data_IF_525242022617
#
_entry.id   IF_525242022617
#
_cell.length_a   1.000
_cell.length_b   1.000
_cell.length_c   1.000
_cell.angle_alpha   90.00
_cell.angle_beta   90.00
_cell.angle_gamma   90.00
#
_symmetry.space_group_name_H-M   'P 1'
#
loop_
_entity.id
_entity.type
_entity.pdbx_description
1 polymer ?
#
# COMPACT_ATOMS: atom_id res chain seq x y z
N UNK A 1 4.46 -0.69 4.69
CA UNK A 1 4.44 -1.72 3.75
C UNK A 1 3.27 -1.34 3.16
N UNK A 2 3.36 -1.94 1.84
CA UNK A 2 2.21 -2.29 0.86
C UNK A 2 1.46 -3.38 0.96
N UNK A 3 0.19 -3.67 1.13
CA UNK A 3 -0.45 -4.67 1.44
C UNK A 3 -1.53 -5.21 0.62
N UNK A 4 -1.20 -6.22 -0.74
CA UNK A 4 -2.72 -6.32 -0.96
C UNK A 4 -3.30 -7.61 -0.82
N UNK A 5 -4.53 -7.65 -0.23
CA UNK A 5 -5.75 -8.34 -0.22
C UNK A 5 -6.55 -9.10 -0.90
N UNK A 6 -7.16 -10.37 -0.78
CA UNK A 6 -7.78 -11.04 -1.62
C UNK A 6 -9.10 -9.94 -1.61
N UNK A 7 -9.94 -9.91 -2.29
CA UNK A 7 -11.47 -9.31 -2.76
C UNK A 7 -12.01 -9.36 -1.66
N UNK A 8 -13.10 -8.13 -1.18
CA UNK A 8 -13.41 -8.32 0.06
C UNK A 8 -13.53 -8.73 1.51
N UNK A 9 -11.77 -8.36 1.63
CA UNK A 9 -10.89 -8.90 2.96
C UNK A 9 -10.51 -7.95 3.12
N UNK A 10 -10.73 -6.22 2.85
CA UNK A 10 -9.10 -5.40 2.57
C UNK A 10 -9.79 -4.64 4.56
N UNK A 11 -10.58 -4.09 4.95
CA UNK A 11 -10.91 -3.89 6.36
C UNK A 11 -10.80 -5.23 7.44
N UNK A 12 -10.58 -6.04 7.12
CA UNK A 12 -10.33 -7.15 8.04
C UNK A 12 -9.11 -7.60 7.83
N UNK A 13 -8.26 -7.72 7.06
CA UNK A 13 -6.54 -7.41 7.04
C UNK A 13 -6.08 -5.87 7.41
N UNK A 14 -6.54 -5.32 7.53
CA UNK A 14 -6.00 -3.84 8.12
C UNK A 14 -6.33 -4.42 9.54
N UNK A 15 -7.76 -4.63 10.28
CA UNK A 15 -7.84 -4.97 11.28
C UNK A 15 -6.61 -5.82 11.97
N UNK A 16 -6.79 -7.10 11.27
CA UNK A 16 -5.91 -8.40 11.82
C UNK A 16 -4.84 -7.48 12.06
N UNK A 17 -4.14 -7.39 11.08
CA UNK A 17 -2.51 -6.78 11.05
C UNK A 17 -2.38 -5.94 11.85
N UNK A 18 -3.04 -4.58 12.22
CA UNK A 18 -3.07 -3.34 12.70
C UNK A 18 -2.85 -3.74 14.34
N UNK A 19 -3.59 -4.75 14.68
CA UNK A 19 -3.94 -5.72 16.00
C UNK A 19 -2.38 -6.17 16.22
N UNK A 20 -2.31 -6.84 15.18
CA UNK A 20 -1.40 -8.09 15.54
C UNK A 20 0.55 -7.59 15.31
N UNK A 21 0.74 -6.27 14.46
CA UNK A 21 1.59 -5.59 14.50
C UNK A 21 1.60 -4.44 16.26
N UNK A 22 0.48 -4.31 16.37
CA UNK A 22 0.39 -3.23 17.79
C UNK A 22 0.86 -4.17 18.98
N UNK A 23 -0.06 -5.64 18.99
CA UNK A 23 0.46 -6.19 20.38
C UNK A 23 1.96 -6.82 20.56
N UNK A 24 2.74 -6.60 18.84
CA UNK A 24 3.83 -6.97 19.17
C UNK A 24 5.01 -5.76 19.40
N UNK A 25 4.20 -4.96 19.14
CA UNK A 25 4.90 -3.76 19.49
C UNK A 25 6.08 -2.80 18.15
N UNK A 26 5.40 -3.53 17.10
CA UNK A 26 6.48 -3.27 16.12
C UNK A 26 5.25 -2.37 15.12
N UNK A 27 4.20 -1.84 15.41
CA UNK A 27 3.74 -0.53 14.52
C UNK A 27 4.02 0.73 15.16
N UNK A 28 4.33 1.88 13.88
CA UNK A 28 4.84 2.91 13.61
C UNK A 28 3.86 3.79 14.84
N UNK A 29 4.50 4.20 15.54
CA UNK A 29 3.37 5.55 16.68
C UNK A 29 4.02 6.50 16.70
N UNK A 30 3.20 8.00 17.44
CA UNK A 30 3.37 9.02 16.94
C UNK A 30 5.30 9.56 17.37
N UNK A 31 5.50 8.67 18.86
CA UNK A 31 6.78 9.16 19.11
C UNK A 31 7.91 7.85 19.05
N UNK A 32 7.61 6.98 18.08
CA UNK A 32 8.36 5.62 17.80
C UNK A 32 8.05 5.12 15.66
N UNK A 33 8.96 6.49 15.65
CA UNK A 33 8.59 6.03 13.76
C UNK A 33 10.01 4.98 13.32
N UNK A 34 11.04 5.59 13.72
CA UNK A 34 12.75 4.58 13.43
C UNK A 34 11.95 3.18 13.53
N UNK A 35 12.15 2.14 13.07
CA UNK A 35 12.54 0.76 13.02
C UNK A 35 10.90 0.67 13.15
N UNK A 36 10.11 0.96 12.68
CA UNK A 36 8.97 0.65 13.00
C UNK A 36 8.18 0.56 11.74
N UNK A 37 7.13 -0.61 11.52
CA UNK A 37 6.25 -0.53 10.18
C UNK A 37 5.11 0.03 10.34
N UNK A 38 4.85 1.47 9.25
CA UNK A 38 4.06 1.97 8.27
C UNK A 38 2.93 1.50 8.02
N UNK A 39 1.78 1.30 8.05
CA UNK A 39 0.38 0.25 8.08
C UNK A 39 -0.42 1.57 7.51
N UNK A 40 0.11 2.18 6.43
CA UNK A 40 -0.86 2.96 5.49
C UNK A 40 -1.03 2.97 4.63
N UNK A 41 -0.82 2.16 3.70
CA UNK A 41 -1.50 1.16 2.23
C UNK A 41 -1.63 0.08 2.06
N UNK A 42 -3.25 -0.48 1.96
CA UNK A 42 -3.70 -1.51 1.84
C UNK A 42 -4.17 -1.28 -0.02
N UNK A 43 -4.39 -2.41 -0.25
CA UNK A 43 -5.44 -2.39 -1.91
C UNK A 43 -5.72 -3.62 -2.05
N UNK A 44 -6.92 -3.57 -2.17
CA UNK A 44 -7.83 -5.08 -2.34
C UNK A 44 -7.07 -5.64 -4.56
N UNK A 45 -7.42 -6.73 -4.79
CA UNK A 45 -7.05 -7.07 -6.06
C UNK A 45 -7.30 -6.83 -7.12
N UNK A 46 -8.77 -6.52 -6.68
CA UNK A 46 -9.32 -5.49 -7.47
C UNK A 46 -9.03 -4.08 -8.10
N UNK A 47 -8.69 -3.61 -6.61
CA UNK A 47 -7.97 -2.01 -6.85
C UNK A 47 -6.58 -2.04 -7.22
N UNK A 48 -5.75 -3.49 -7.37
CA UNK A 48 -3.86 -3.45 -8.42
C UNK A 48 -4.36 -2.03 -9.45
N UNK A 49 -4.66 -1.73 -10.87
CA UNK A 49 -4.71 -0.96 -11.15
C UNK A 49 -4.20 1.04 -10.67
N UNK A 50 -3.63 1.19 -10.49
CA UNK A 50 -2.86 2.56 -9.38
C UNK A 50 -2.51 3.56 -9.79
N UNK A 51 -2.06 3.87 -11.53
CA UNK A 51 -2.51 5.03 -12.27
C UNK A 51 -3.23 6.03 -11.83
N UNK A 52 -4.71 6.00 -12.37
CA UNK A 52 -5.28 6.77 -11.28
C UNK A 52 -4.83 7.52 -9.81
N UNK A 53 -4.09 6.88 -9.14
CA UNK A 53 -3.70 7.72 -7.98
C UNK A 53 -2.81 8.31 -7.64
N UNK A 54 -1.70 8.36 -9.31
CA UNK A 54 -0.95 9.73 -9.94
C UNK A 54 -1.47 10.78 -9.46
N UNK A 55 -0.72 12.26 -8.88
CA UNK A 55 -1.17 13.59 -8.91
C UNK A 55 -0.65 14.00 -10.19
N UNK A 56 -0.04 13.25 -11.26
CA UNK A 56 -0.47 14.07 -12.43
C UNK A 56 1.31 13.40 -13.35
N UNK A 57 1.18 13.67 -14.62
CA UNK A 57 2.66 13.30 -15.18
C UNK A 57 3.98 13.79 -14.32
N UNK A 58 4.19 14.50 -13.84
CA UNK A 58 5.00 14.93 -12.78
C UNK A 58 5.49 14.14 -11.48
N UNK A 59 4.61 13.22 -10.92
CA UNK A 59 4.10 12.27 -9.61
C UNK A 59 5.66 11.28 -10.30
N UNK A 60 6.80 11.87 -10.07
CA UNK A 60 7.87 10.94 -9.93
C UNK A 60 8.05 9.81 -8.81
N UNK A 61 7.47 10.56 -7.46
CA UNK A 61 7.76 9.58 -6.36
C UNK A 61 6.75 8.64 -5.97
N UNK A 62 5.45 7.95 -6.88
CA UNK A 62 4.97 7.40 -6.48
C UNK A 62 5.46 6.70 -7.49
N UNK A 63 5.74 6.48 -8.84
CA UNK A 63 6.04 5.87 -9.74
C UNK A 63 7.52 4.75 -9.05
N UNK A 64 8.31 5.61 -8.50
CA UNK A 64 9.50 5.23 -8.00
C UNK A 64 9.28 4.35 -6.82
N UNK A 65 8.59 4.90 -5.72
CA UNK A 65 8.07 4.23 -4.62
C UNK A 65 7.54 2.43 -5.23
N UNK A 66 6.92 2.48 -5.91
CA UNK A 66 6.52 1.40 -6.55
C UNK A 66 7.26 0.43 -7.07
N UNK A 67 8.43 0.80 -7.82
CA UNK A 67 9.75 0.07 -8.40
C UNK A 67 11.07 -0.14 -7.56
N UNK A 68 10.56 0.66 -6.88
CA UNK A 68 11.47 0.06 -5.43
C UNK A 68 10.91 -0.84 -4.66
N UNK A 69 9.94 -1.33 -4.51
CA UNK A 69 9.01 -2.38 -3.53
C UNK A 69 9.49 -3.80 -3.53
N UNK A 70 10.21 -4.71 -2.68
CA UNK A 70 10.43 -5.85 -2.58
C UNK A 70 9.37 -6.56 -2.16
N UNK A 71 9.09 -7.55 -2.97
CA UNK A 71 7.75 -8.60 -1.91
C UNK A 71 8.53 -9.91 -0.95
N UNK A 72 7.86 -8.98 0.10
CA UNK A 72 8.30 -10.28 1.35
C UNK A 72 7.48 -11.41 1.50
N UNK A 73 6.21 -11.40 0.84
CA UNK A 73 5.63 -12.56 0.49
C UNK A 73 4.63 -12.59 -1.09
N UNK A 74 4.36 -13.62 -1.63
CA UNK A 74 3.24 -13.72 -2.80
C UNK A 74 3.97 -13.24 -3.92
N UNK A 75 5.10 -13.95 -4.26
CA UNK A 75 5.93 -13.12 -5.86
C UNK A 75 4.75 -13.35 -6.94
N UNK A 76 3.50 -14.34 -6.65
CA UNK A 76 3.06 -14.35 -8.29
C UNK A 76 2.38 -13.02 -8.13
N UNK A 77 1.61 -12.66 -7.01
CA UNK A 77 0.32 -11.49 -6.84
C UNK A 77 1.41 -10.31 -6.92
N UNK A 78 2.84 -9.70 -6.51
CA UNK A 78 3.36 -8.86 -7.03
C UNK A 78 3.54 -8.91 -8.52
N UNK A 79 4.33 -10.36 -9.52
CA UNK A 79 4.22 -10.03 -10.99
C UNK A 79 3.06 -9.49 -11.25
N UNK A 80 1.63 -10.17 -10.90
CA UNK A 80 0.15 -9.32 -11.29
C UNK A 80 0.23 -7.73 -11.21
N UNK A 81 0.38 -7.80 -10.41
CA UNK A 81 0.41 -6.17 -9.77
C UNK A 81 1.65 -5.60 -10.65
N UNK A 82 2.53 -5.74 -10.83
CA UNK A 82 3.81 -5.34 -11.77
C UNK A 82 3.03 -5.40 -13.18
N UNK A 83 2.27 -6.18 -13.98
CA UNK A 83 2.10 -6.43 -15.05
C UNK A 83 0.73 -5.51 -15.34
N UNK A 84 -0.40 -5.28 -14.44
CA UNK A 84 -1.51 -4.32 -14.52
C UNK A 84 -0.84 -3.09 -14.43
N UNK A 85 0.55 -2.43 -13.79
CA UNK A 85 1.11 -1.20 -13.60
C UNK A 85 2.01 -1.26 -14.63
N UNK A 86 2.06 -1.58 -15.85
CA UNK A 86 2.95 -1.40 -16.82
C UNK A 86 3.25 -0.09 -17.10
N UNK A 87 2.62 0.87 -16.68
CA UNK A 87 3.19 2.02 -17.06
C UNK A 87 4.18 2.56 -16.21
N UNK A 88 4.55 1.72 -15.73
CA UNK A 88 5.69 2.25 -14.66
C UNK A 88 6.94 2.39 -15.38
N UNK A 89 6.78 1.31 -16.41
CA UNK A 89 7.76 1.37 -17.62
C UNK A 89 8.12 2.52 -17.73
N UNK A 90 7.18 3.80 -18.31
CA UNK A 90 7.78 4.77 -19.06
C UNK A 90 8.47 5.80 -18.36
N UNK A 91 8.15 5.79 -16.93
CA UNK A 91 8.93 6.21 -16.15
C UNK A 91 10.59 6.01 -15.32
N UNK A 92 10.71 4.35 -15.79
CA UNK A 92 11.56 3.86 -15.26
C UNK A 92 12.01 2.93 -16.25
N UNK A 93 12.61 2.75 -17.49
CA UNK A 93 12.85 1.59 -18.55
C UNK A 93 13.49 1.16 -17.84
N UNK A 94 15.07 1.24 -17.76
CA UNK A 94 15.68 0.27 -17.24
C UNK A 94 15.41 -0.29 -15.62
N UNK A 95 14.40 0.26 -14.89
CA UNK A 95 14.55 -0.13 -13.62
C UNK A 95 13.59 -1.09 -13.36
N UNK A 96 12.86 -1.65 -14.44
CA UNK A 96 12.07 -3.61 -13.86
C UNK A 96 12.99 -4.51 -13.89
N UNK A 97 14.30 -4.08 -14.65
CA UNK A 97 15.38 -5.42 -13.75
C UNK A 97 15.06 -5.46 -12.65
N UNK A 98 14.24 -6.18 -12.53
CA UNK A 98 13.23 -6.85 -11.16
C UNK A 98 14.56 -7.89 -10.77
N UNK A 99 15.18 -7.52 -9.90
CA UNK A 99 16.44 -8.49 -9.60
C UNK A 99 15.54 -10.11 -8.75
N UNK A 100 14.87 -10.57 -9.34
CA UNK A 100 14.75 -11.84 -9.11
C UNK A 100 14.78 -12.80 -8.60
N UNK A 101 16.75 -12.31 -8.48
CA UNK A 101 17.47 -13.49 -7.79
C UNK A 101 17.63 -13.15 -6.13
N UNK A 102 16.20 -12.60 -5.40
CA UNK A 102 16.67 -12.36 -4.24
C UNK A 102 15.49 -12.11 -3.23
N UNK A 103 14.43 -12.93 -4.50
CA UNK A 103 13.01 -12.66 -3.12
C UNK A 103 13.13 -14.09 -2.56
N UNK A 104 13.15 -13.98 -0.92
CA UNK A 104 12.73 -14.46 -0.04
C UNK A 104 12.25 -15.70 -0.17
N UNK A 105 12.52 -16.95 0.83
CA UNK A 105 11.70 -18.09 0.68
C UNK A 105 10.28 -17.68 0.84
N UNK A 106 10.25 -18.19 -0.63
CA UNK A 106 8.05 -18.30 -0.33
C UNK A 106 7.91 -19.35 0.48
N UNK A 107 7.41 -18.88 2.01
CA UNK A 107 6.99 -19.80 2.86
C UNK A 107 5.43 -19.89 2.51
N UNK A 108 4.93 -20.82 2.74
CA UNK A 108 3.73 -21.90 2.40
C UNK A 108 2.88 -21.60 3.85
N UNK A 109 1.64 -21.03 3.36
CA UNK A 109 1.40 -20.80 4.79
C UNK A 109 0.82 -21.98 5.29
N UNK A 110 1.14 -21.78 7.18
CA UNK A 110 0.93 -23.06 7.94
C UNK A 110 -0.11 -23.36 7.74
N UNK A 111 -0.77 -25.18 8.64
CA UNK A 111 -1.55 -25.37 8.32
C UNK A 111 -2.86 -24.22 9.14
N UNK A 112 -2.41 -23.92 10.15
CA UNK A 112 -3.38 -22.80 11.11
C UNK A 112 -3.57 -21.47 10.19
N UNK A 113 -2.79 -21.12 9.36
CA UNK A 113 -3.63 -19.97 8.36
C UNK A 113 -4.36 -20.40 7.43
N UNK A 114 -4.42 -21.78 6.80
CA UNK A 114 -5.54 -22.37 5.75
C UNK A 114 -6.92 -22.81 6.70
N UNK A 115 -6.29 -23.06 8.06
CA UNK A 115 -7.90 -22.84 8.81
C UNK A 115 -8.48 -21.84 8.70
N UNK A 116 -8.04 -20.65 9.62
CA UNK A 116 -8.34 -19.57 9.55
C UNK A 116 -8.92 -18.86 8.19
N UNK A 117 -7.64 -19.25 6.62
CA UNK A 117 -8.89 -18.58 6.27
C UNK A 117 -9.86 -19.12 5.85
N UNK A 118 -10.31 -20.47 5.50
CA UNK A 118 -11.34 -21.62 5.70
C UNK A 118 -12.68 -20.93 6.16
N UNK A 119 -12.76 -20.77 7.95
CA UNK A 119 -13.20 -20.48 8.48
C UNK A 119 -13.82 -19.08 7.45
N UNK A 120 -13.01 -18.23 8.07
CA UNK A 120 -13.38 -16.56 7.39
C UNK A 120 -13.88 -17.01 5.63
N UNK A 121 -13.91 -17.66 5.06
CA UNK A 121 -14.89 -18.08 3.68
C UNK A 121 -16.08 -18.77 3.73
N UNK A 122 -16.22 -19.33 5.20
CA UNK A 122 -17.68 -19.91 5.45
C UNK A 122 -18.68 -19.16 6.08
N UNK A 123 -18.17 -17.58 5.33
CA UNK A 123 -19.54 -16.57 5.49
C UNK A 123 -19.41 -15.60 6.42
N UNK A 124 -18.23 -16.17 7.81
CA UNK A 124 -17.95 -14.86 8.89
C UNK A 124 -17.60 -13.81 8.37
N UNK A 125 -16.40 -14.24 7.54
CA UNK A 125 -15.83 -13.16 7.10
C UNK A 125 -16.14 -12.03 6.31
N UNK A 126 -17.42 -12.30 5.40
CA UNK A 126 -17.98 -11.34 5.05
C UNK A 126 -18.97 -10.34 5.42
N UNK A 127 -19.42 -11.02 6.58
CA UNK A 127 -20.09 -10.16 7.45
C UNK A 127 -19.15 -9.18 8.35
N UNK A 128 -17.67 -9.79 8.70
CA UNK A 128 -16.87 -9.28 9.74
C UNK A 128 -16.13 -7.93 8.71
N UNK A 129 -15.84 -8.08 7.59
CA UNK A 129 -15.68 -7.13 6.55
C UNK A 129 -16.46 -6.36 6.40
N UNK A 130 -17.95 -6.45 6.06
CA UNK A 130 -18.77 -5.29 6.31
C UNK A 130 -19.13 -4.20 7.16
N UNK A 131 -18.80 -4.96 8.73
CA UNK A 131 -19.10 -4.59 9.53
C UNK A 131 -17.84 -3.88 10.17
N UNK A 132 -16.56 -4.03 9.76
CA UNK A 132 -15.07 -3.40 9.86
C UNK A 132 -15.50 -2.07 9.09
N UNK A 133 -16.07 -2.29 7.92
CA UNK A 133 -15.78 -1.43 6.52
C UNK A 133 -16.46 0.05 6.80
N UNK A 134 -18.02 -0.36 7.39
CA UNK A 134 -18.83 0.91 8.05
C UNK A 134 -18.08 1.55 9.14
N UNK A 135 -17.68 0.66 10.28
CA UNK A 135 -16.87 1.26 11.51
C UNK A 135 -15.92 2.07 10.80
N UNK A 136 -14.94 1.33 10.10
CA UNK A 136 -13.63 2.51 10.17
C UNK A 136 -14.19 3.39 8.72
N UNK A 137 -15.02 3.23 8.30
CA UNK A 137 -14.99 4.50 7.26
C UNK A 137 -15.94 5.71 8.54
N UNK A 138 -16.27 5.25 8.77
CA UNK A 138 -17.62 6.11 9.76
C UNK A 138 -16.13 7.05 11.09
N UNK A 139 -15.51 6.01 11.31
CA UNK A 139 -14.59 6.62 11.69
C UNK A 139 -13.28 7.12 10.95
N UNK A 140 -13.09 7.33 10.17
CA UNK A 140 -12.28 8.26 8.79
C UNK A 140 -13.18 9.65 8.98
N UNK A 141 -14.34 9.20 8.57
CA UNK A 141 -15.29 10.55 7.86
C UNK A 141 -15.19 11.45 9.26
N UNK A 142 -14.57 10.67 10.24
CA UNK A 142 -14.71 12.03 11.75
C UNK A 142 -13.16 12.81 11.58
N UNK A 143 -12.14 11.77 11.20
CA UNK A 143 -11.14 12.27 10.93
C UNK A 143 -10.46 13.24 9.95
N UNK A 144 -10.87 13.13 8.94
CA UNK A 144 -10.65 14.07 7.67
C UNK A 144 -10.92 15.41 8.30
N UNK A 145 -12.02 15.45 8.73
CA UNK A 145 -12.46 16.97 9.38
C UNK A 145 -11.26 17.85 9.70
N UNK A 146 -10.29 16.91 10.27
CA UNK A 146 -8.99 17.33 11.32
C UNK A 146 -7.63 17.39 9.92
N UNK A 147 -7.59 17.00 9.05
CA UNK A 147 -7.04 16.74 7.84
C UNK A 147 -6.55 17.82 6.94
N UNK A 148 -5.36 18.34 7.03
CA UNK A 148 -5.13 19.36 5.66
C UNK A 148 -5.02 19.48 4.93
N UNK A 149 -4.77 20.16 4.12
CA UNK A 149 -5.14 20.05 2.31
C UNK A 149 -4.36 19.08 2.09
N UNK A 150 -2.97 18.90 2.27
CA UNK A 150 -1.54 18.41 2.00
C UNK A 150 -2.23 17.08 2.35
N UNK A 151 -3.23 16.22 2.83
CA UNK A 151 -3.72 14.96 3.24
C UNK A 151 -3.91 13.74 1.79
N UNK A 152 -3.52 13.15 1.34
CA UNK A 152 -3.66 11.96 0.13
C UNK A 152 -4.22 10.78 0.89
N UNK A 153 -5.48 10.86 1.56
CA UNK A 153 -6.43 9.92 2.14
C UNK A 153 -7.01 9.34 0.96
N UNK A 154 -7.66 8.23 1.13
CA UNK A 154 -8.40 7.05 0.26
C UNK A 154 -9.00 6.29 1.19
N UNK A 155 -10.20 6.07 1.08
CA UNK A 155 -10.85 4.90 1.78
C UNK A 155 -12.32 4.74 1.36
N UNK A 156 -11.63 3.29 0.55
CA UNK A 156 -13.17 2.80 -0.29
C UNK A 156 -12.91 1.38 -0.22
N UNK A 157 -13.87 0.42 -0.54
CA UNK A 157 -13.81 -0.92 -0.62
C UNK A 157 -12.50 -1.70 -1.24
N UNK A 158 -12.07 -0.74 -2.64
CA UNK A 158 -10.73 -1.14 -3.19
C UNK A 158 -9.26 -0.57 -2.54
N UNK A 159 -9.22 0.14 -1.78
CA UNK A 159 -8.11 0.88 -1.50
C UNK A 159 -8.47 1.69 -0.08
N UNK A 160 -7.42 1.70 1.00
CA UNK A 160 -7.01 2.32 2.03
C UNK A 160 -5.80 2.86 2.11
N UNK A 161 -5.90 4.17 2.17
CA UNK A 161 -5.00 4.59 1.78
C UNK A 161 -4.66 5.98 2.63
N UNK A 162 -3.89 6.28 3.55
CA UNK A 162 -3.41 7.10 4.70
C UNK A 162 -2.06 7.87 4.75
N UNK A 163 -2.13 8.74 4.49
CA UNK A 163 -1.03 9.84 4.15
C UNK A 163 -1.18 11.18 4.23
N UNK A 164 -0.85 11.45 6.23
CA UNK A 164 -1.99 12.66 6.24
C UNK A 164 -0.73 13.77 6.00
N UNK A 165 -0.02 13.89 5.40
CA UNK A 165 0.85 14.59 4.42
C UNK A 165 1.24 13.94 2.97
N UNK A 166 0.84 14.74 2.15
CA UNK A 166 1.83 14.35 0.96
C UNK A 166 2.59 15.17 0.48
N UNK A 167 3.73 14.66 0.49
CA UNK A 167 5.01 15.76 -0.05
C UNK A 167 5.43 14.84 -1.64
N UNK A 168 4.53 14.61 -2.39
CA UNK A 168 4.97 14.10 -4.19
C UNK A 168 4.98 15.63 -4.98
N UNK A 169 4.14 16.86 -4.56
CA UNK A 169 4.32 18.08 -5.12
C UNK A 169 5.88 18.24 -4.67
N UNK A 170 6.38 18.50 -3.78
CA UNK A 170 7.57 18.93 -3.19
C UNK A 170 8.74 18.30 -3.62
N UNK A 171 8.77 17.10 -3.82
CA UNK A 171 9.48 15.66 -4.55
C UNK A 171 9.71 16.06 -5.97
N UNK A 172 8.49 16.03 -6.85
CA UNK A 172 8.34 16.56 -8.09
C UNK A 172 9.33 18.01 -8.59
N UNK A 173 8.75 18.77 -7.65
CA UNK A 173 9.50 20.38 -7.87
C UNK A 173 11.15 20.08 -7.42
N UNK A 174 11.28 19.62 -6.36
CA UNK A 174 13.08 19.29 -6.08
C UNK A 174 13.68 18.59 -7.19
N UNK A 175 12.94 17.48 -8.22
CA UNK A 175 13.52 16.60 -9.15
C UNK A 175 13.24 17.26 -10.62
N UNK A 176 12.66 18.44 -10.85
CA UNK A 176 12.81 19.28 -11.72
C UNK A 176 14.06 20.55 -11.91
N UNK A 177 13.47 20.87 -10.42
CA UNK A 177 15.27 21.92 -10.04
C UNK A 177 16.59 21.17 -10.22
N UNK A 178 16.58 19.74 -10.02
CA UNK A 178 17.62 18.95 -10.24
C UNK A 178 18.40 18.77 -11.65
N UNK A 179 17.19 18.55 -12.45
CA UNK A 179 17.41 18.19 -14.19
C UNK A 179 17.45 19.42 -14.57
N UNK A 180 17.27 20.80 -14.20
CA UNK A 180 17.66 21.81 -14.63
C UNK A 180 19.04 22.52 -14.78
N UNK A 181 19.30 22.09 -12.79
CA UNK A 181 20.28 22.38 -12.77
C UNK A 181 21.72 21.33 -13.65
N UNK A 182 21.51 20.52 -14.47
CA UNK A 182 22.35 19.27 -15.05
C UNK A 182 22.74 19.54 -16.24
N UNK A 183 21.14 20.37 -16.53
CA UNK A 183 21.23 20.60 -18.59
C UNK A 183 22.03 21.71 -18.47
N UNK A 184 22.20 22.59 -17.24
CA UNK A 184 22.85 23.88 -17.78
C UNK A 184 24.69 23.63 -17.56
N UNK A 185 24.96 22.68 -17.54
CA UNK A 185 26.55 22.10 -17.17
C UNK A 185 27.39 21.30 -18.25
#
# INVERSE_FOLDING_TARGET
>A
LFIITAKGRLFLTRTLTTILFSLLGVRRHKHKIAGRFCLSFFVSEEGLPLEHVQKGKDDIYFPYWFMTLKPLYGTKMFRDFLAVNSWLINYFPDGIAINEQKFWKQHSSGFLAKTIELVLNLGLGGVLEAKLCDWQSKRHQKNVKYLGSDASVVVNEKMLKFHNIDRRDEFAQKFQERLASLASR
#
